data_IF_445787118670
#
_entry.id   IF_445787118670
#
_cell.length_a   1.000
_cell.length_b   1.000
_cell.length_c   1.000
_cell.angle_alpha   90.00
_cell.angle_beta   90.00
_cell.angle_gamma   90.00
#
_symmetry.space_group_name_H-M   'P 1'
#
loop_
_entity.id
_entity.type
_entity.pdbx_description
1 polymer ?
#
# COMPACT_ATOMS: atom_id res chain seq x y z
N UNK A 1 -32.47 30.85 8.67
CA UNK A 1 -31.42 30.32 9.41
C UNK A 1 -31.44 28.90 9.80
N UNK A 2 -32.70 28.39 10.12
CA UNK A 2 -32.51 26.97 10.29
C UNK A 2 -31.73 26.31 9.11
N UNK A 3 -32.48 26.68 8.02
CA UNK A 3 -31.87 25.83 6.43
C UNK A 3 -30.38 26.05 6.31
N UNK A 4 -29.29 27.05 7.01
CA UNK A 4 -28.08 27.01 6.59
C UNK A 4 -27.67 25.87 7.61
N UNK A 5 -28.01 25.60 8.94
CA UNK A 5 -27.33 24.36 9.84
C UNK A 5 -27.64 22.95 9.09
N UNK A 6 -28.16 22.80 8.31
CA UNK A 6 -28.86 21.81 7.89
C UNK A 6 -27.90 21.59 6.42
N UNK A 7 -27.29 22.61 5.85
CA UNK A 7 -26.25 22.61 4.95
C UNK A 7 -24.75 22.03 5.89
N UNK A 8 -23.88 22.81 6.77
CA UNK A 8 -23.17 22.68 7.10
C UNK A 8 -23.44 20.69 7.75
N UNK A 9 -23.94 20.40 7.51
CA UNK A 9 -24.22 19.10 8.06
C UNK A 9 -23.74 18.14 7.47
N UNK A 10 -24.65 18.53 5.91
CA UNK A 10 -24.12 17.56 4.57
C UNK A 10 -23.06 17.17 4.01
N UNK A 11 -21.94 18.83 4.66
CA UNK A 11 -20.75 18.81 4.24
C UNK A 11 -19.93 17.70 4.92
N UNK A 12 -19.97 17.87 6.29
CA UNK A 12 -19.61 16.79 7.07
C UNK A 12 -19.56 15.65 6.97
N UNK A 13 -20.30 15.09 6.28
CA UNK A 13 -20.49 13.49 5.88
C UNK A 13 -20.17 12.98 4.57
N UNK A 14 -19.67 14.14 3.69
CA UNK A 14 -19.00 14.26 2.26
C UNK A 14 -17.83 13.49 3.01
N UNK A 15 -17.05 14.55 4.01
CA UNK A 15 -15.73 14.35 4.02
C UNK A 15 -15.66 12.68 4.45
N UNK A 16 -16.16 12.12 5.10
CA UNK A 16 -15.89 10.94 5.99
C UNK A 16 -15.77 9.49 5.02
N UNK A 17 -16.92 9.98 3.96
CA UNK A 17 -16.95 9.35 2.58
C UNK A 17 -15.22 9.26 1.73
N UNK A 18 -14.77 10.11 1.53
CA UNK A 18 -13.48 10.01 1.09
C UNK A 18 -12.30 9.52 1.31
N UNK A 19 -12.32 9.14 2.84
CA UNK A 19 -11.18 8.69 3.37
C UNK A 19 -11.22 7.31 3.51
N UNK A 20 -12.67 6.43 3.54
CA UNK A 20 -12.37 5.35 3.11
C UNK A 20 -12.35 4.58 1.74
N UNK A 21 -11.97 5.50 0.50
CA UNK A 21 -12.11 5.48 -0.66
C UNK A 21 -9.89 5.30 -0.68
N UNK A 22 -9.22 5.72 0.28
CA UNK A 22 -8.05 5.86 -0.36
C UNK A 22 -7.61 4.63 0.34
N UNK A 23 -7.91 4.03 1.81
CA UNK A 23 -7.75 2.64 1.48
C UNK A 23 -7.70 1.64 0.80
N UNK A 24 -8.13 1.49 0.08
CA UNK A 24 -8.49 0.68 -1.25
C UNK A 24 -7.65 0.30 -2.30
N UNK A 25 -6.45 1.12 -1.94
CA UNK A 25 -5.61 0.82 -3.12
C UNK A 25 -3.82 0.17 -2.78
N UNK A 26 -4.07 -0.72 -1.77
CA UNK A 26 -2.77 -1.27 -0.86
C UNK A 26 -3.04 -2.65 -2.32
N UNK A 27 -1.75 -3.20 -2.29
CA UNK A 27 -1.88 -4.67 -3.21
C UNK A 27 -1.03 -5.54 -2.48
N UNK A 28 -2.04 -6.51 -2.76
CA UNK A 28 -2.20 -7.91 -1.97
C UNK A 28 -0.81 -8.84 -1.96
N UNK A 29 -0.03 -9.29 -0.76
CA UNK A 29 1.00 -9.52 -1.98
C UNK A 29 1.27 -10.97 -0.62
N UNK A 30 2.56 -11.60 -1.04
CA UNK A 30 3.29 -12.94 -0.22
C UNK A 30 4.84 -12.40 -0.09
N UNK A 31 5.51 -12.32 1.09
CA UNK A 31 6.68 -12.02 1.44
C UNK A 31 7.45 -13.62 0.90
N UNK A 32 8.77 -13.20 0.13
CA UNK A 32 9.46 -14.46 -0.68
C UNK A 32 10.41 -14.28 0.31
N UNK A 33 11.34 -12.79 0.20
CA UNK A 33 12.69 -12.72 0.50
C UNK A 33 12.85 -11.34 1.29
N UNK A 34 13.65 -11.14 2.11
CA UNK A 34 14.04 -9.86 2.60
C UNK A 34 15.90 -9.80 2.68
N UNK A 35 15.99 -8.53 2.41
CA UNK A 35 17.54 -8.65 1.96
C UNK A 35 18.02 -7.29 3.05
N UNK A 36 17.78 -7.27 4.32
CA UNK A 36 18.17 -5.99 5.07
C UNK A 36 19.40 -5.20 5.06
N UNK A 37 20.49 -5.85 4.15
CA UNK A 37 21.55 -4.56 4.18
C UNK A 37 21.60 -4.14 2.41
N UNK A 38 20.72 -4.54 1.41
CA UNK A 38 20.51 -4.06 0.08
C UNK A 38 19.14 -3.28 0.23
N UNK A 39 18.43 -3.30 1.31
CA UNK A 39 17.26 -2.74 1.89
C UNK A 39 16.29 -2.96 0.53
N UNK A 40 16.03 -4.36 0.36
CA UNK A 40 15.29 -4.90 -0.77
C UNK A 40 14.48 -5.87 -0.11
N UNK A 41 13.38 -6.06 -1.10
CA UNK A 41 11.93 -6.92 -0.38
C UNK A 41 12.12 -8.00 -1.37
N UNK A 42 11.75 -9.15 -1.62
CA UNK A 42 10.82 -9.77 -2.77
C UNK A 42 10.02 -10.48 -2.27
N UNK A 43 8.71 -9.78 -3.11
CA UNK A 43 7.25 -10.04 -3.00
C UNK A 43 6.47 -10.68 -4.02
N UNK A 44 5.86 -11.51 -4.16
CA UNK A 44 4.89 -12.28 -4.33
C UNK A 44 3.73 -11.74 -4.44
N UNK A 45 2.93 -11.01 -5.59
CA UNK A 45 1.90 -10.45 -5.49
C UNK A 45 0.57 -10.77 -6.58
N UNK A 46 -0.26 -10.52 -6.90
CA UNK A 46 -1.70 -10.62 -7.50
C UNK A 46 -1.48 -9.18 -8.29
N UNK A 47 -2.27 -9.29 -9.25
CA UNK A 47 -2.60 -8.23 -10.53
C UNK A 47 -2.30 -6.49 -9.73
N UNK A 48 -1.72 -5.95 -10.43
CA UNK A 48 -1.68 -4.22 -9.49
C UNK A 48 -1.78 -3.48 -11.09
N UNK A 49 -2.94 -3.12 -10.80
CA UNK A 49 -2.98 -2.25 -12.09
C UNK A 49 -2.70 -0.92 -12.30
N UNK A 50 -2.18 -0.42 -10.35
CA UNK A 50 -1.31 0.90 -10.29
C UNK A 50 -0.42 1.12 -10.75
N UNK A 51 0.32 -0.77 -10.67
CA UNK A 51 1.95 -0.43 -11.54
C UNK A 51 1.72 -0.90 -12.65
N UNK A 52 0.66 -0.77 -13.66
CA UNK A 52 0.84 -1.76 -14.71
C UNK A 52 0.83 -2.85 -15.18
N UNK A 53 0.38 -3.76 -13.43
CA UNK A 53 0.76 -4.98 -13.42
C UNK A 53 -0.38 -6.03 -13.90
N UNK A 54 -0.69 -6.24 -14.91
CA UNK A 54 -2.42 -6.76 -15.16
C UNK A 54 -2.43 -8.07 -14.65
N UNK A 55 -0.49 -9.26 -14.34
CA UNK A 55 -1.24 -10.46 -13.84
C UNK A 55 -0.05 -10.29 -12.63
N UNK A 56 -0.34 -11.52 -11.78
CA UNK A 56 0.05 -11.43 -10.97
C UNK A 56 2.46 -12.18 -10.90
N UNK A 57 3.02 -11.58 -10.09
CA UNK A 57 4.43 -12.04 -10.44
C UNK A 57 4.76 -11.31 -9.08
N UNK A 58 6.22 -11.96 -9.14
CA UNK A 58 7.48 -12.19 -8.31
C UNK A 58 7.96 -10.81 -8.59
N UNK A 59 8.02 -9.94 -7.59
CA UNK A 59 8.91 -8.47 -8.04
C UNK A 59 9.87 -8.51 -6.77
N UNK A 60 11.04 -8.00 -7.01
CA UNK A 60 11.80 -6.95 -6.04
C UNK A 60 12.09 -5.39 -6.36
N UNK A 61 11.32 -5.23 -5.04
CA UNK A 61 11.83 -3.71 -4.26
C UNK A 61 12.67 -3.19 -3.58
N UNK A 62 12.72 -2.06 -4.35
CA UNK A 62 13.37 -1.44 -2.53
C UNK A 62 12.36 -1.13 -1.62
N UNK A 63 12.56 -0.61 -0.41
CA UNK A 63 11.87 -0.09 0.28
C UNK A 63 12.57 1.66 0.63
N UNK A 64 11.52 1.90 0.96
CA UNK A 64 11.66 3.74 1.42
C UNK A 64 12.31 4.05 2.97
N UNK A 65 11.31 3.03 3.82
CA UNK A 65 12.50 2.39 5.64
C UNK A 65 12.72 1.36 5.86
N UNK A 66 14.07 1.48 5.94
CA UNK A 66 14.54 0.01 6.40
C UNK A 66 13.56 -0.66 7.47
N UNK A 67 13.03 0.29 8.30
CA UNK A 67 11.90 -0.70 9.07
C UNK A 67 11.24 -1.34 8.94
N UNK A 68 10.45 -0.63 7.44
CA UNK A 68 9.36 -1.54 6.91
C UNK A 68 9.69 -2.90 6.83
N UNK A 69 10.62 -3.64 6.77
CA UNK A 69 11.49 -5.10 6.73
C UNK A 69 11.72 -5.79 7.87
N UNK A 70 11.54 -5.08 9.11
CA UNK A 70 11.31 -5.15 10.40
C UNK A 70 10.14 -5.84 10.92
N UNK A 71 8.87 -5.13 10.25
CA UNK A 71 7.60 -5.50 10.09
C UNK A 71 7.09 -6.77 9.64
N UNK A 72 7.77 -7.65 8.77
CA UNK A 72 7.73 -8.61 8.37
C UNK A 72 8.25 -9.47 8.02
N UNK A 73 8.15 -10.88 7.71
CA UNK A 73 8.69 -12.35 7.62
C UNK A 73 8.73 -12.73 6.18
N UNK A 74 9.34 -13.29 5.23
CA UNK A 74 9.50 -14.54 4.65
C UNK A 74 8.23 -15.65 5.00
N UNK A 75 7.17 -15.38 4.09
CA UNK A 75 6.06 -16.08 4.38
C UNK A 75 4.84 -15.11 4.21
N UNK A 76 5.06 -13.98 5.17
CA UNK A 76 4.30 -13.24 5.71
C UNK A 76 3.18 -12.94 4.20
N UNK A 77 1.77 -13.02 4.71
CA UNK A 77 0.59 -12.51 3.27
C UNK A 77 0.91 -10.95 4.02
N UNK A 78 0.85 -9.89 2.92
CA UNK A 78 1.02 -8.68 3.31
C UNK A 78 -0.22 -7.67 2.36
N UNK A 79 -0.11 -6.96 2.74
CA UNK A 79 -0.77 -5.35 1.91
C UNK A 79 0.15 -4.49 2.08
N UNK A 80 0.37 -4.06 0.73
CA UNK A 80 1.84 -3.25 0.42
C UNK A 80 1.30 -1.55 -0.42
N UNK A 81 1.77 -0.96 -0.38
CA UNK A 81 1.74 -0.05 -1.36
C UNK A 81 3.25 0.16 -2.02
N UNK A 82 3.45 0.87 -3.24
CA UNK A 82 4.49 1.11 -3.93
C UNK A 82 4.16 1.90 -4.67
N UNK A 83 5.16 2.35 -5.49
CA UNK A 83 5.15 3.81 -5.96
C UNK A 83 7.28 3.76 -6.56
N UNK A 84 6.51 4.60 -7.97
CA UNK A 84 8.24 4.75 -8.43
C UNK A 84 8.68 6.10 -7.54
N UNK A 85 9.92 5.47 -6.98
CA UNK A 85 10.60 6.63 -6.43
C UNK A 85 12.16 6.72 -7.18
N UNK A 86 12.56 7.84 -7.68
CA UNK A 86 13.91 7.94 -8.65
C UNK A 86 14.21 6.98 -9.61
N UNK A 87 12.91 6.79 -10.53
CA UNK A 87 13.22 5.01 -11.48
C UNK A 87 12.91 3.83 -11.18
N UNK A 88 12.85 3.71 -9.68
CA UNK A 88 12.78 2.60 -9.09
C UNK A 88 11.63 2.62 -8.11
N UNK A 89 11.48 0.74 -8.79
CA UNK A 89 9.91 0.74 -7.68
C UNK A 89 10.03 0.42 -6.15
N UNK A 90 9.22 0.81 -5.15
CA UNK A 90 9.56 1.12 -3.56
C UNK A 90 8.56 1.19 -3.23
N UNK A 91 8.94 0.20 -2.17
CA UNK A 91 7.18 0.07 -1.00
C UNK A 91 7.59 0.54 -0.19
N UNK A 92 6.54 1.81 -0.09
CA UNK A 92 6.28 2.92 0.79
C UNK A 92 5.36 2.62 2.29
N UNK A 93 4.79 1.50 1.85
CA UNK A 93 3.93 1.39 3.48
C UNK A 93 3.60 -0.23 2.75
N UNK A 94 3.63 -1.00 4.08
CA UNK A 94 3.80 -2.45 3.99
C UNK A 94 3.04 -2.82 5.12
N UNK A 95 1.94 -3.91 5.30
CA UNK A 95 1.43 -4.30 7.06
C UNK A 95 0.87 -5.85 6.49
N UNK A 96 1.10 -6.74 7.59
CA UNK A 96 0.49 -8.04 7.68
C UNK A 96 -0.74 -7.87 7.41
N UNK A 97 -1.23 -9.20 6.50
CA UNK A 97 -2.58 -9.46 6.20
C UNK A 97 -2.69 -10.55 6.92
N UNK A 98 -3.34 -10.95 7.92
CA UNK A 98 -4.15 -12.00 8.59
C UNK A 98 -5.58 -12.19 8.44
#
# INVERSE_FOLDING_TARGET
MQTIRRIILALALCLITQVGLAQSSLITGQVVKLDQSAKKITIKHGPAPKLNMDEGMTMVYAVSDPKLLSSVKAGDKVNFDAEQVNGQLTVTKIEKAN
#
